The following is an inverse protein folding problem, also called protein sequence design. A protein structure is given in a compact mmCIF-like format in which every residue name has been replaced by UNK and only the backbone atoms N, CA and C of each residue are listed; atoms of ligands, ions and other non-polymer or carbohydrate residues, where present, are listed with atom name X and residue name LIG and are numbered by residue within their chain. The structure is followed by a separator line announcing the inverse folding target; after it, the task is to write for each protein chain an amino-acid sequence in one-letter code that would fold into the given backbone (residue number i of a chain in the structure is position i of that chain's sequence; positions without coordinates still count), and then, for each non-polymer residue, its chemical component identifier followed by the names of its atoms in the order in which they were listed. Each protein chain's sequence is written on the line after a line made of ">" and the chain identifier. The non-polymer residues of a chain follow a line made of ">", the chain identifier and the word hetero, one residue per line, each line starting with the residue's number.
data_IF_027986948510
#
_entry.id   IF_027986948510
#
_cell.length_a   1.000
_cell.length_b   1.000
_cell.length_c   1.000
_cell.angle_alpha   90.00
_cell.angle_beta   90.00
_cell.angle_gamma   90.00
#
_symmetry.space_group_name_H-M   'P 1'
#
loop_
_entity.id
_entity.type
_entity.pdbx_description
1 polymer ?
#
# COMPACT_ATOMS: atom_id res chain seq x y z
N UNK A 1 -18.46 -65.99 -54.83
CA UNK A 1 -17.52 -64.68 -55.70
C UNK A 1 -18.02 -63.66 -55.97
N UNK A 2 -17.48 -62.51 -56.20
CA UNK A 2 -16.34 -62.39 -55.27
C UNK A 2 -16.15 -61.51 -54.32
N UNK A 3 -15.67 -62.36 -53.05
CA UNK A 3 -14.67 -61.25 -52.57
C UNK A 3 -14.15 -59.96 -52.36
N UNK A 4 -14.00 -59.22 -51.26
CA UNK A 4 -12.46 -58.81 -50.69
C UNK A 4 -12.75 -58.08 -49.84
N UNK A 5 -12.15 -58.33 -48.47
CA UNK A 5 -11.63 -57.38 -47.23
C UNK A 5 -11.85 -55.99 -47.01
N UNK A 6 -12.40 -56.40 -45.71
CA UNK A 6 -12.57 -54.55 -44.97
C UNK A 6 -11.75 -55.44 -43.61
N UNK A 7 -9.88 -54.84 -43.21
CA UNK A 7 -9.42 -55.20 -42.42
C UNK A 7 -9.51 -53.77 -41.21
N UNK A 8 -9.42 -55.12 -40.62
CA UNK A 8 -9.34 -54.58 -38.56
C UNK A 8 -7.95 -53.39 -38.81
N UNK A 9 -8.45 -52.57 -38.01
CA UNK A 9 -7.65 -51.21 -37.11
C UNK A 9 -8.15 -50.96 -35.86
N UNK A 10 -7.54 -51.95 -35.05
CA UNK A 10 -7.85 -51.67 -33.36
C UNK A 10 -7.09 -50.54 -32.81
N UNK A 11 -8.06 -49.95 -32.02
CA UNK A 11 -7.26 -49.45 -30.82
C UNK A 11 -6.99 -47.53 -31.33
N UNK A 12 -7.76 -47.20 -30.62
CA UNK A 12 -7.76 -45.98 -30.00
C UNK A 12 -8.52 -45.58 -28.59
N UNK A 13 -8.28 -46.16 -27.51
CA UNK A 13 -7.67 -45.60 -26.23
C UNK A 13 -8.85 -45.30 -25.64
N UNK A 14 -9.85 -45.26 -24.85
CA UNK A 14 -10.34 -45.22 -23.91
C UNK A 14 -9.43 -44.16 -22.53
N UNK A 15 -10.06 -43.00 -21.86
CA UNK A 15 -9.59 -42.72 -20.87
C UNK A 15 -10.60 -41.40 -21.01
N UNK A 16 -11.64 -40.67 -20.03
CA UNK A 16 -12.11 -41.53 -18.98
C UNK A 16 -11.51 -41.22 -17.22
N UNK A 17 -12.04 -39.89 -17.41
CA UNK A 17 -11.53 -39.57 -15.75
C UNK A 17 -10.20 -39.16 -15.31
N UNK A 18 -9.76 -38.39 -15.21
CA UNK A 18 -8.70 -37.91 -14.29
C UNK A 18 -8.06 -36.42 -14.27
N UNK A 19 -8.69 -35.19 -14.32
CA UNK A 19 -8.34 -34.05 -13.99
C UNK A 19 -8.38 -33.08 -12.78
N UNK A 20 -8.18 -33.93 -11.84
CA UNK A 20 -7.99 -34.06 -10.19
C UNK A 20 -7.26 -34.65 -9.73
N UNK A 21 -5.58 -34.30 -9.96
CA UNK A 21 -4.20 -34.06 -8.92
C UNK A 21 -3.40 -33.85 -10.35
N UNK A 22 -2.70 -32.77 -10.62
CA UNK A 22 -1.66 -32.47 -10.94
C UNK A 22 -1.02 -31.27 -10.57
N UNK A 23 -1.03 -30.91 -9.04
CA UNK A 23 -0.44 -29.88 -8.21
C UNK A 23 0.61 -30.24 -7.67
N UNK A 24 0.57 -32.19 -7.68
CA UNK A 24 1.95 -32.17 -6.81
C UNK A 24 2.91 -33.06 -7.80
N UNK A 25 3.98 -32.38 -8.61
CA UNK A 25 4.94 -33.15 -9.18
C UNK A 25 5.97 -31.98 -9.81
N UNK A 26 6.10 -30.89 -8.99
CA UNK A 26 7.60 -30.17 -9.53
C UNK A 26 8.48 -31.16 -8.70
N UNK A 27 9.90 -31.52 -8.78
CA UNK A 27 10.66 -32.43 -8.34
C UNK A 27 11.39 -31.16 -7.26
N UNK A 28 10.80 -31.79 -6.12
CA UNK A 28 11.52 -31.16 -4.57
C UNK A 28 13.28 -31.68 -5.04
N UNK A 29 14.08 -30.13 -5.35
CA UNK A 29 15.57 -29.96 -5.17
C UNK A 29 15.81 -30.30 -4.16
N UNK A 30 16.61 -31.69 -3.66
CA UNK A 30 16.89 -31.91 -2.56
C UNK A 30 18.03 -31.28 -2.64
N UNK A 31 17.89 -30.23 -1.01
CA UNK A 31 18.84 -29.75 -0.48
C UNK A 31 19.94 -30.66 0.07
N UNK A 32 21.04 -30.71 -0.82
CA UNK A 32 22.08 -31.70 -0.35
C UNK A 32 22.54 -31.33 0.97
N UNK A 33 23.11 -31.79 1.64
CA UNK A 33 23.57 -31.47 3.60
C UNK A 33 24.79 -30.62 3.15
N UNK A 34 24.39 -29.53 3.85
CA UNK A 34 25.70 -28.24 4.28
C UNK A 34 26.72 -28.94 4.83
N UNK A 35 28.06 -29.37 3.56
CA UNK A 35 29.03 -29.59 3.96
C UNK A 35 29.88 -28.02 4.65
N UNK A 36 30.52 -28.38 6.19
CA UNK A 36 30.81 -27.44 6.81
C UNK A 36 32.29 -26.52 6.11
N UNK A 37 32.06 -25.15 5.32
CA UNK A 37 33.01 -24.49 5.40
C UNK A 37 33.98 -24.24 6.01
N UNK A 38 35.63 -24.35 5.63
CA UNK A 38 36.74 -24.57 6.82
C UNK A 38 36.86 -22.85 7.12
N UNK A 39 36.72 -23.12 8.30
CA UNK A 39 37.48 -22.28 9.57
C UNK A 39 38.70 -21.37 9.04
N UNK A 40 38.09 -19.82 8.02
CA UNK A 40 39.13 -18.93 8.06
C UNK A 40 40.24 -18.72 9.41
N UNK A 41 41.27 -18.26 9.54
CA UNK A 41 41.84 -18.10 10.63
C UNK A 41 41.74 -16.45 11.06
N UNK A 42 41.68 -16.63 12.22
CA UNK A 42 41.85 -15.28 13.24
C UNK A 42 42.42 -13.94 12.52
N UNK A 43 41.55 -13.24 12.56
CA UNK A 43 42.22 -11.63 12.16
C UNK A 43 42.38 -11.23 13.83
N UNK A 44 43.47 -11.04 14.17
CA UNK A 44 44.16 -9.82 15.29
C UNK A 44 43.12 -8.53 14.81
N UNK A 45 42.49 -8.01 15.84
CA UNK A 45 41.92 -6.64 16.11
C UNK A 45 42.97 -5.97 17.25
N UNK A 46 44.41 -5.45 16.96
CA UNK A 46 44.74 -4.32 17.32
C UNK A 46 43.74 -2.99 17.28
N UNK A 47 43.46 -2.47 18.34
CA UNK A 47 43.23 -0.69 18.60
C UNK A 47 41.71 -0.53 18.98
N UNK A 48 41.49 -0.78 20.08
CA UNK A 48 40.21 0.17 20.32
C UNK A 48 39.95 1.30 20.16
N UNK A 49 39.49 2.07 19.02
CA UNK A 49 39.78 3.28 18.67
C UNK A 49 38.04 3.85 19.07
N UNK A 50 38.42 5.15 19.70
CA UNK A 50 37.10 5.44 20.41
C UNK A 50 35.56 5.30 19.70
N UNK A 51 34.42 5.69 20.09
CA UNK A 51 33.10 5.65 19.43
C UNK A 51 33.04 6.86 18.31
N UNK A 52 33.68 6.67 16.99
CA UNK A 52 33.51 7.58 15.69
C UNK A 52 31.92 8.08 15.65
N UNK A 53 31.60 9.13 15.17
CA UNK A 53 30.27 9.17 15.07
C UNK A 53 30.18 8.45 13.53
N UNK A 54 29.21 7.90 12.98
CA UNK A 54 29.19 7.45 11.79
C UNK A 54 29.39 8.59 10.87
N UNK A 55 30.44 9.06 10.28
CA UNK A 55 30.40 10.01 8.87
C UNK A 55 29.46 9.59 8.04
N UNK A 56 28.05 9.39 7.67
CA UNK A 56 27.00 9.41 6.58
C UNK A 56 28.05 9.85 5.27
N UNK A 57 28.87 9.46 4.29
CA UNK A 57 29.00 10.80 3.02
C UNK A 57 28.33 9.99 2.20
N UNK A 58 26.88 11.58 2.33
CA UNK A 58 25.87 11.85 1.62
C UNK A 58 25.26 12.69 2.19
N UNK A 59 23.78 13.18 2.05
CA UNK A 59 22.60 13.56 2.37
C UNK A 59 21.98 12.84 3.54
N UNK A 60 21.74 13.75 4.65
CA UNK A 60 21.07 13.35 5.81
C UNK A 60 20.17 14.19 6.92
N UNK A 61 19.59 13.72 7.35
CA UNK A 61 18.85 14.31 8.48
C UNK A 61 19.20 14.24 9.61
N UNK A 62 20.42 15.42 10.15
CA UNK A 62 20.76 15.75 11.52
C UNK A 62 19.89 15.17 12.56
N UNK A 63 18.59 15.62 12.76
CA UNK A 63 17.32 16.31 13.44
C UNK A 63 16.26 16.16 12.95
N UNK A 64 15.15 15.07 13.09
CA UNK A 64 14.11 14.96 12.57
C UNK A 64 12.93 14.99 14.53
N UNK A 65 11.81 16.08 14.25
CA UNK A 65 11.23 16.65 15.63
C UNK A 65 9.90 16.70 15.29
N UNK A 66 9.13 15.60 15.50
CA UNK A 66 7.80 15.76 15.46
C UNK A 66 6.90 15.69 16.60
N UNK A 67 5.62 16.50 16.68
CA UNK A 67 4.81 16.97 17.42
C UNK A 67 4.05 16.35 17.41
N UNK A 68 3.15 15.62 17.90
CA UNK A 68 1.83 14.61 17.49
C UNK A 68 0.41 15.53 18.75
N UNK A 69 -0.03 16.61 18.28
CA UNK A 69 -1.19 16.92 19.10
C UNK A 69 -2.48 16.18 19.03
N UNK A 70 -3.31 15.82 19.89
CA UNK A 70 -3.88 14.98 19.49
C UNK A 70 -5.75 15.93 20.00
N UNK A 71 -6.36 16.24 18.89
CA UNK A 71 -7.62 17.41 19.22
C UNK A 71 -8.74 16.68 19.81
N UNK A 72 -9.41 17.55 20.73
CA UNK A 72 -10.61 16.91 21.06
C UNK A 72 -11.89 16.89 19.95
N UNK A 73 -11.64 16.84 19.00
CA UNK A 73 -12.22 17.16 17.76
C UNK A 73 -12.07 15.92 17.34
N UNK A 74 -11.19 15.03 17.29
CA UNK A 74 -10.67 13.59 16.91
C UNK A 74 -9.58 13.61 15.57
N UNK A 75 -9.09 14.99 14.97
CA UNK A 75 -8.37 15.72 14.80
C UNK A 75 -6.53 15.16 14.79
N UNK A 76 -5.66 14.41 14.32
CA UNK A 76 -3.64 14.65 14.55
C UNK A 76 -3.57 15.88 13.81
N UNK A 77 -3.25 17.03 14.29
CA UNK A 77 -2.35 17.85 14.31
C UNK A 77 -0.91 17.25 14.43
N UNK A 78 -0.41 17.33 12.88
CA UNK A 78 1.10 17.18 13.21
C UNK A 78 1.76 18.02 13.11
N UNK A 79 3.15 18.41 13.46
CA UNK A 79 3.87 19.34 12.68
C UNK A 79 5.33 18.68 13.14
N UNK A 80 6.22 18.75 11.76
CA UNK A 80 6.98 18.07 11.60
C UNK A 80 8.50 19.40 11.62
N UNK A 81 9.60 18.77 11.77
CA UNK A 81 10.87 19.89 11.81
C UNK A 81 11.75 18.86 11.62
N UNK A 82 11.75 19.58 9.96
CA UNK A 82 13.23 18.29 9.62
C UNK A 82 14.25 19.19 9.30
N UNK A 83 15.34 18.90 10.31
CA UNK A 83 17.08 19.71 9.67
C UNK A 83 17.21 18.58 8.84
N UNK A 84 17.68 18.73 7.53
CA UNK A 84 18.24 18.00 6.51
C UNK A 84 19.65 19.00 5.61
N UNK A 85 20.57 18.09 5.59
CA UNK A 85 21.62 18.33 5.23
C UNK A 85 21.88 17.81 4.21
N UNK A 86 22.06 19.14 2.91
CA UNK A 86 21.73 18.54 1.59
C UNK A 86 23.54 18.42 1.13
N UNK A 87 23.71 17.18 0.74
CA UNK A 87 25.08 17.56 -0.11
C UNK A 87 25.53 18.68 -1.12
N UNK A 88 26.43 18.62 -1.55
CA UNK A 88 27.15 19.53 -2.73
C UNK A 88 26.43 19.76 -3.90
N UNK A 89 25.84 18.71 -4.53
CA UNK A 89 24.95 18.74 -5.28
C UNK A 89 23.52 19.30 -5.60
N UNK A 90 23.37 19.82 -5.96
CA UNK A 90 22.41 20.97 -5.62
C UNK A 90 20.65 20.41 -5.73
N UNK A 91 19.92 20.49 -4.43
CA UNK A 91 18.74 20.13 -4.55
C UNK A 91 17.46 20.83 -4.83
N UNK A 92 16.71 20.76 -4.51
CA UNK A 92 15.23 21.83 -5.16
C UNK A 92 14.37 21.83 -3.52
N UNK A 93 14.59 21.02 -2.74
CA UNK A 93 14.28 20.79 -1.52
C UNK A 93 14.18 19.29 -1.23
N UNK A 94 12.70 19.17 -0.13
CA UNK A 94 12.45 17.88 0.61
C UNK A 94 11.13 17.12 0.01
N UNK A 95 11.39 15.89 0.50
CA UNK A 95 9.82 15.12 -0.23
C UNK A 95 9.66 14.02 0.80
N UNK A 96 8.48 14.78 1.31
CA UNK A 96 7.88 13.51 2.14
C UNK A 96 6.12 13.12 1.92
N UNK A 97 6.38 11.82 2.24
CA UNK A 97 5.46 11.08 1.94
C UNK A 97 4.36 10.64 3.20
N UNK A 98 2.94 10.90 3.28
CA UNK A 98 2.23 10.75 4.51
C UNK A 98 1.62 10.05 3.83
N UNK A 99 1.15 8.61 4.29
CA UNK A 99 0.07 8.05 3.83
C UNK A 99 -1.58 8.22 4.31
N UNK A 100 -2.05 8.58 2.95
CA UNK A 100 -3.48 8.64 3.17
C UNK A 100 -4.18 7.09 3.12
N UNK A 101 -3.62 6.32 2.61
CA UNK A 101 -4.39 4.97 2.84
C UNK A 101 -3.63 3.62 3.20
N UNK A 102 -3.20 2.78 4.76
CA UNK A 102 -3.02 1.71 5.25
C UNK A 102 -3.92 0.44 4.95
N UNK A 103 -3.36 -0.27 3.90
CA UNK A 103 -4.35 -1.36 3.45
C UNK A 103 -5.92 -1.41 2.60
N UNK A 104 -6.85 -1.24 3.65
CA UNK A 104 -8.04 -0.96 3.66
C UNK A 104 -8.34 0.37 4.27
N UNK A 105 -8.13 0.67 4.74
CA UNK A 105 -8.01 1.83 6.12
C UNK A 105 -7.58 3.41 5.12
N UNK A 106 -8.41 4.58 4.96
CA UNK A 106 -8.13 5.43 4.22
C UNK A 106 -7.78 6.89 5.85
N UNK A 107 -7.11 7.58 5.31
CA UNK A 107 -6.88 8.79 6.04
C UNK A 107 -7.09 9.92 5.61
N UNK A 108 -7.34 11.45 6.22
CA UNK A 108 -7.48 12.12 5.43
C UNK A 108 -6.62 13.02 5.87
N UNK A 109 -5.39 13.51 4.57
CA UNK A 109 -4.74 14.71 4.94
C UNK A 109 -4.92 15.90 4.43
N UNK A 110 -4.98 16.85 4.88
CA UNK A 110 -5.68 18.47 5.29
C UNK A 110 -4.88 19.62 5.48
N UNK A 111 -4.89 20.69 5.39
CA UNK A 111 -4.72 22.15 5.57
C UNK A 111 -2.90 21.86 5.51
N UNK A 112 -2.39 21.19 4.81
CA UNK A 112 -0.75 21.25 4.35
C UNK A 112 0.05 22.77 4.73
N UNK A 113 0.64 23.01 5.35
CA UNK A 113 1.39 24.10 5.09
C UNK A 113 3.17 23.98 5.38
N UNK A 114 3.96 24.81 4.59
CA UNK A 114 5.38 24.83 5.29
C UNK A 114 6.29 25.99 5.24
N UNK A 115 7.08 26.09 6.19
CA UNK A 115 8.06 27.14 6.34
C UNK A 115 9.69 26.58 6.17
N UNK A 116 10.87 27.56 6.46
CA UNK A 116 11.69 27.30 6.30
C UNK A 116 12.09 28.35 7.73
N UNK A 117 13.25 27.90 8.86
CA UNK A 117 13.57 28.87 9.87
C UNK A 117 15.05 29.54 9.47
N UNK A 118 15.43 28.95 8.41
CA UNK A 118 16.86 28.94 7.71
C UNK A 118 16.79 30.00 6.82
N UNK A 119 15.70 29.96 6.00
CA UNK A 119 15.19 30.96 4.70
C UNK A 119 14.93 30.30 3.32
N UNK A 120 15.61 28.94 3.50
CA UNK A 120 15.43 28.12 2.34
C UNK A 120 13.86 27.91 1.49
N UNK A 121 13.99 27.61 0.52
CA UNK A 121 12.81 27.71 -0.78
C UNK A 121 12.23 26.61 0.28
N UNK A 122 10.29 27.42 0.45
CA UNK A 122 9.45 26.24 1.74
C UNK A 122 8.28 26.68 0.96
N UNK A 123 7.94 26.29 -1.10
CA UNK A 123 6.53 26.36 -1.43
C UNK A 123 6.35 25.13 -1.29
N UNK A 124 5.27 24.89 -0.61
CA UNK A 124 4.55 23.38 -0.59
C UNK A 124 3.71 23.07 -2.00
N UNK A 125 3.90 22.23 -2.23
CA UNK A 125 3.47 21.34 -3.60
C UNK A 125 2.75 19.74 -2.81
N UNK A 126 1.53 19.71 -2.91
CA UNK A 126 0.82 18.54 -2.46
C UNK A 126 -0.01 17.58 -3.69
N UNK A 127 0.98 16.33 -3.95
CA UNK A 127 0.44 15.63 -5.01
C UNK A 127 -0.28 14.00 -4.17
N UNK A 128 -1.52 13.70 -4.74
CA UNK A 128 -1.94 11.98 -4.07
C UNK A 128 -1.15 11.20 -4.86
N UNK A 129 -0.10 10.06 -4.90
CA UNK A 129 0.10 9.15 -5.80
C UNK A 129 -0.12 7.77 -4.52
N UNK A 130 -0.22 6.86 -5.59
CA UNK A 130 -0.87 5.40 -4.87
C UNK A 130 -1.28 5.63 -3.61
N UNK A 131 -1.07 5.40 -2.54
CA UNK A 131 -1.12 5.34 -1.17
C UNK A 131 -1.13 6.18 -0.31
N UNK A 132 0.41 7.76 -0.66
CA UNK A 132 0.41 8.65 0.09
C UNK A 132 0.57 9.67 -0.76
N UNK A 133 -0.09 11.07 0.42
CA UNK A 133 0.25 12.67 0.01
C UNK A 133 2.06 12.46 -0.19
N UNK A 134 2.32 13.03 -1.62
CA UNK A 134 3.43 14.07 -1.59
C UNK A 134 3.56 14.86 -1.80
N UNK A 135 4.48 15.29 -0.04
CA UNK A 135 4.32 16.88 0.11
C UNK A 135 5.80 17.36 -0.26
N UNK A 136 5.82 18.06 -1.57
CA UNK A 136 7.23 18.71 -1.91
C UNK A 136 7.21 19.85 -1.36
N UNK A 137 8.49 20.26 -0.55
CA UNK A 137 8.54 21.54 -0.32
C UNK A 137 10.04 21.77 -1.04
N UNK A 138 9.55 23.33 -1.85
CA UNK A 138 10.99 23.19 -2.37
C UNK A 138 10.51 24.55 -3.37
N UNK A 139 11.53 24.62 -4.42
CA UNK A 139 11.28 25.32 -5.07
C UNK A 139 12.59 25.12 -6.49
N UNK A 140 11.72 24.70 -7.42
CA UNK A 140 12.02 24.17 -8.85
C UNK A 140 13.35 24.63 -9.47
N UNK A 141 13.20 26.01 -9.45
CA UNK A 141 14.23 26.79 -9.52
C UNK A 141 15.95 27.88 -8.84
N UNK A 142 15.79 27.03 -7.68
CA UNK A 142 16.62 27.16 -6.70
C UNK A 142 16.87 26.01 -6.32
N UNK A 143 18.48 25.99 -6.05
CA UNK A 143 19.02 25.01 -5.89
C UNK A 143 19.05 25.06 -4.28
N UNK A 144 19.54 24.30 -3.02
CA UNK A 144 19.28 24.15 -1.90
C UNK A 144 20.70 23.61 -1.29
N UNK A 145 21.25 24.11 -0.52
CA UNK A 145 22.52 23.24 -0.18
C UNK A 145 23.07 23.05 1.35
N UNK A 146 24.18 22.47 1.84
CA UNK A 146 24.55 22.14 2.98
C UNK A 146 22.41 22.45 3.78
N UNK A 147 23.33 22.60 5.95
CA UNK A 147 22.21 22.34 6.48
C UNK A 147 21.03 23.06 6.10
N UNK A 148 19.72 22.78 6.37
CA UNK A 148 18.25 23.65 5.92
C UNK A 148 17.42 23.17 7.70
N UNK A 149 16.73 24.06 7.66
CA UNK A 149 15.63 23.26 8.26
C UNK A 149 14.40 23.68 7.59
N UNK A 150 13.15 22.95 7.37
CA UNK A 150 11.63 22.61 6.87
C UNK A 150 10.58 22.45 8.35
N UNK A 151 9.91 23.46 8.10
CA UNK A 151 8.97 23.02 8.80
C UNK A 151 7.59 22.75 8.54
N UNK A 152 7.11 21.40 8.30
CA UNK A 152 5.92 20.86 7.70
C UNK A 152 4.65 20.99 8.39
N UNK A 153 3.42 21.49 8.38
CA UNK A 153 2.65 21.29 9.51
C UNK A 153 1.21 20.39 8.43
N UNK A 154 0.39 19.93 9.03
CA UNK A 154 -0.71 19.22 8.54
C UNK A 154 -1.49 18.16 9.45
N UNK A 155 -2.53 18.55 9.31
CA UNK A 155 -4.06 17.61 9.58
C UNK A 155 -4.32 16.36 9.11
N UNK A 156 -4.64 15.32 10.18
CA UNK A 156 -4.72 13.87 9.64
C UNK A 156 -6.26 13.82 10.10
N UNK A 157 -7.00 13.71 9.42
CA UNK A 157 -8.64 13.37 9.77
C UNK A 157 -8.60 12.21 9.99
N UNK A 158 -10.01 11.34 10.68
CA UNK A 158 -10.02 9.85 10.77
C UNK A 158 -8.29 8.86 11.19
N UNK A 159 -7.65 9.58 12.55
CA UNK A 159 -6.08 8.74 12.71
C UNK A 159 -6.65 7.88 13.68
N UNK A 160 -7.99 8.17 14.33
CA UNK A 160 -7.99 7.06 15.57
C UNK A 160 -9.20 5.97 15.50
N UNK A 161 -8.81 5.21 15.67
CA UNK A 161 -10.23 4.01 15.78
C UNK A 161 -10.41 3.37 17.53
N UNK A 162 -11.58 3.35 17.22
CA UNK A 162 -12.78 3.04 18.39
C UNK A 162 -12.80 1.82 18.85
N UNK A 163 -12.08 1.01 19.83
CA UNK A 163 -12.17 -0.26 20.14
C UNK A 163 -13.06 -0.16 21.63
N UNK A 164 -13.31 -1.27 22.02
CA UNK A 164 -14.44 -1.98 23.04
C UNK A 164 -13.32 -1.04 24.57
N UNK A 165 -14.08 0.44 25.03
CA UNK A 165 -14.12 0.76 25.64
C UNK A 165 -12.62 2.05 25.76
N UNK A 166 -12.29 2.27 24.38
CA UNK A 166 -10.86 3.30 24.50
C UNK A 166 -11.47 3.58 23.17
N UNK A 167 -9.98 4.58 23.09
CA UNK A 167 -9.68 5.17 21.46
C UNK A 167 -8.13 4.98 21.73
N UNK A 168 -7.86 4.31 20.33
CA UNK A 168 -6.82 4.14 19.66
C UNK A 168 -5.89 4.82 18.55
N UNK A 169 -4.68 5.19 18.91
CA UNK A 169 -4.09 6.23 17.70
C UNK A 169 -2.52 5.02 17.22
N UNK A 170 -2.64 4.95 16.21
CA UNK A 170 -1.23 3.65 15.40
C UNK A 170 -0.67 4.88 14.61
N UNK A 171 0.48 5.34 14.68
CA UNK A 171 0.83 6.25 13.48
C UNK A 171 2.15 6.24 13.70
N UNK A 172 2.68 5.95 12.42
CA UNK A 172 4.33 5.91 11.72
C UNK A 172 4.66 7.36 11.72
N UNK A 173 4.97 8.13 12.33
CA UNK A 173 5.56 9.32 13.04
C UNK A 173 6.56 10.29 12.22
N UNK A 174 7.43 9.19 11.54
CA UNK A 174 8.50 9.73 10.65
C UNK A 174 8.45 8.66 9.85
N UNK A 175 7.95 8.58 9.03
CA UNK A 175 7.66 7.25 8.07
C UNK A 175 9.29 6.31 7.69
N UNK A 176 9.16 5.39 6.80
CA UNK A 176 9.94 4.82 6.17
C UNK A 176 10.18 5.08 4.34
N UNK A 177 10.02 6.43 4.28
CA UNK A 177 10.10 7.08 3.33
C UNK A 177 11.28 7.30 2.76
N UNK A 178 12.11 7.64 3.83
CA UNK A 178 13.53 8.66 3.78
C UNK A 178 14.76 7.35 2.96
N UNK A 179 15.43 7.64 2.16
CA UNK A 179 16.39 7.05 1.50
C UNK A 179 17.28 7.51 2.50
N UNK A 180 17.62 8.56 3.22
CA UNK A 180 18.93 9.18 4.15
C UNK A 180 18.43 8.59 5.24
N UNK A 181 19.82 8.65 6.18
CA UNK A 181 19.92 8.01 7.92
C UNK A 181 19.43 9.40 7.99
N UNK A 182 18.60 8.98 9.69
CA UNK A 182 17.97 10.20 10.32
C UNK A 182 19.21 9.73 11.77
N UNK A 183 19.71 11.11 12.10
CA UNK A 183 20.71 11.15 13.33
C UNK A 183 19.71 11.16 14.39
N UNK A 184 19.02 12.26 14.73
CA UNK A 184 17.91 12.00 16.15
C UNK A 184 16.57 12.16 15.74
N UNK A 185 15.79 11.37 15.94
CA UNK A 185 14.43 11.66 16.11
C UNK A 185 13.86 11.78 16.97
N UNK A 186 13.12 12.67 17.36
CA UNK A 186 12.43 12.91 18.44
C UNK A 186 10.81 13.18 18.13
N UNK A 187 9.96 12.36 18.80
CA UNK A 187 8.37 12.27 18.64
C UNK A 187 7.66 13.05 19.74
N UNK A 188 7.29 13.94 20.19
CA UNK A 188 6.15 14.12 21.43
C UNK A 188 4.76 14.27 20.96
N UNK A 189 4.33 14.00 21.84
CA UNK A 189 2.73 13.40 21.64
C UNK A 189 2.19 14.34 23.10
N UNK A 190 1.31 15.08 22.43
CA UNK A 190 0.35 15.77 23.37
C UNK A 190 -1.34 15.06 23.27
N UNK A 191 -1.83 15.28 24.46
CA UNK A 191 -3.09 14.54 24.03
C UNK A 191 -4.35 15.82 25.36
N UNK A 192 -5.04 15.78 25.01
CA UNK A 192 -6.21 16.82 25.69
C UNK A 192 -6.15 15.99 27.47
N UNK A 193 -6.23 14.53 27.56
CA UNK A 193 -6.32 14.12 28.55
C UNK A 193 -5.12 13.13 29.16
N UNK A 194 -4.91 12.78 30.04
CA UNK A 194 -3.54 12.10 30.73
C UNK A 194 -3.29 10.99 29.88
N UNK A 195 -2.23 11.12 29.25
CA UNK A 195 -1.21 9.92 28.97
C UNK A 195 -1.06 8.81 29.75
N UNK A 196 -2.00 7.93 30.04
CA UNK A 196 -1.52 6.73 30.61
C UNK A 196 -1.10 5.59 29.87
N UNK A 197 -1.24 5.40 28.62
CA UNK A 197 -0.47 4.36 27.66
C UNK A 197 -0.09 4.91 25.94
N UNK A 198 1.34 5.41 26.65
CA UNK A 198 1.81 5.27 25.12
C UNK A 198 3.19 4.80 24.75
N UNK A 199 3.08 4.80 23.56
CA UNK A 199 4.55 3.92 23.45
C UNK A 199 4.90 3.52 22.21
N UNK A 200 6.55 3.66 21.69
CA UNK A 200 7.23 4.07 20.59
C UNK A 200 7.69 2.69 20.28
N UNK A 201 7.82 2.22 18.83
CA UNK A 201 8.78 1.24 18.53
C UNK A 201 9.28 1.85 17.47
N UNK A 202 10.79 1.48 17.21
CA UNK A 202 11.70 2.49 15.95
C UNK A 202 12.53 0.95 15.58
N UNK A 203 12.78 1.07 14.22
CA UNK A 203 13.43 0.38 13.32
C UNK A 203 12.46 0.08 11.64
N UNK A 204 12.84 -0.92 11.13
CA UNK A 204 12.32 -1.65 10.28
C UNK A 204 10.98 -2.76 10.54
N UNK A 205 10.49 -2.97 9.38
CA UNK A 205 9.57 -3.77 9.60
C UNK A 205 10.24 -5.84 9.60
N UNK A 206 9.27 -6.21 11.04
CA UNK A 206 9.99 -7.46 11.78
C UNK A 206 11.16 -7.31 12.84
N UNK A 207 11.90 -5.85 12.75
CA UNK A 207 13.07 -5.74 13.50
C UNK A 207 13.07 -4.40 13.92
N UNK A 208 12.15 -4.43 15.15
CA UNK A 208 11.87 -3.01 15.94
C UNK A 208 12.35 -3.29 17.20
N UNK A 209 12.84 -2.02 17.88
CA UNK A 209 13.35 -1.65 19.33
C UNK A 209 12.12 -0.71 19.85
N UNK A 210 12.13 -0.92 21.49
CA UNK A 210 11.72 0.28 22.02
C UNK A 210 12.17 1.76 22.29
N UNK A 211 11.70 2.90 21.94
CA UNK A 211 12.31 3.76 21.83
C UNK A 211 12.40 4.38 23.37
N UNK A 212 13.42 5.14 23.55
CA UNK A 212 13.75 6.17 24.78
C UNK A 212 12.77 7.04 25.04
N UNK A 213 11.96 6.74 26.29
CA UNK A 213 11.08 7.47 26.47
C UNK A 213 10.74 8.38 27.59
N UNK A 214 10.88 9.83 27.80
CA UNK A 214 10.64 10.31 28.79
C UNK A 214 8.92 11.19 28.90
N UNK A 215 8.69 11.61 30.28
CA UNK A 215 7.43 11.78 30.69
C UNK A 215 7.45 13.41 30.71
N UNK A 216 7.06 14.32 30.10
CA UNK A 216 7.03 15.39 30.21
C UNK A 216 5.10 15.72 30.90
N UNK A 217 5.50 15.84 32.42
CA UNK A 217 3.81 15.77 32.62
C UNK A 217 2.96 14.97 32.20
N UNK A 218 1.70 14.99 32.71
CA UNK A 218 0.54 14.31 32.74
C UNK A 218 0.33 13.98 31.17
N UNK A 219 0.31 14.95 30.48
CA UNK A 219 -0.29 15.43 28.71
C UNK A 219 0.37 14.99 28.19
N UNK A 220 1.73 15.37 28.19
CA UNK A 220 2.62 14.92 27.13
C UNK A 220 3.75 13.79 27.34
N UNK A 221 4.36 12.88 26.57
CA UNK A 221 5.55 12.12 26.27
C UNK A 221 6.15 12.46 25.19
N UNK A 222 7.74 12.50 25.33
CA UNK A 222 8.15 12.39 24.54
C UNK A 222 9.31 11.36 24.34
N UNK A 223 9.16 10.39 22.94
CA UNK A 223 10.11 9.65 22.52
C UNK A 223 11.40 9.78 21.56
N UNK A 224 12.47 9.07 21.83
CA UNK A 224 13.43 9.06 21.07
C UNK A 224 14.40 8.61 20.50
N UNK A 225 14.61 8.57 19.07
CA UNK A 225 15.22 7.18 19.09
C UNK A 225 16.76 8.08 17.91
N UNK A 226 17.80 7.49 18.18
CA UNK A 226 18.98 7.55 17.59
C UNK A 226 19.41 7.13 16.52
N UNK A 227 20.21 7.33 15.43
CA UNK A 227 20.68 6.53 14.28
C UNK A 227 19.73 5.22 13.48
N UNK A 228 18.54 6.21 13.09
CA UNK A 228 17.52 5.21 12.10
C UNK A 228 18.55 5.15 10.43
N UNK A 229 18.38 4.16 10.06
CA UNK A 229 18.97 3.75 8.88
C UNK A 229 17.76 4.49 8.15
N UNK A 230 18.77 4.39 6.55
CA UNK A 230 17.01 4.32 5.52
C UNK A 230 16.52 3.55 5.56
N UNK A 231 15.19 4.13 5.59
CA UNK A 231 13.48 3.45 5.62
C UNK A 231 13.39 2.49 6.58
N UNK A 232 14.12 3.28 7.85
CA UNK A 232 13.81 3.20 9.60
C UNK A 232 12.87 4.32 10.26
N UNK A 233 11.84 3.62 10.50
CA UNK A 233 10.63 4.91 11.38
C UNK A 233 10.47 4.76 12.63
N UNK A 234 9.55 5.42 13.23
CA UNK A 234 8.59 5.24 14.56
C UNK A 234 7.49 5.49 14.59
N UNK A 235 6.85 3.96 14.54
CA UNK A 235 5.79 4.20 14.99
C UNK A 235 4.89 4.46 16.77
N UNK A 236 3.88 5.28 16.75
CA UNK A 236 3.33 5.59 18.08
C UNK A 236 2.23 4.80 18.40
N UNK A 237 1.97 4.51 19.50
CA UNK A 237 1.29 3.88 19.77
C UNK A 237 0.10 4.43 20.91
N UNK A 238 -0.68 5.46 20.97
CA UNK A 238 -1.29 5.34 22.21
C UNK A 238 -2.77 4.94 22.59
N UNK A 239 -3.22 4.94 23.41
CA UNK A 239 -4.73 4.82 23.77
C UNK A 239 -5.24 5.92 25.16
N UNK A 240 -6.72 6.33 24.76
CA UNK A 240 -7.27 6.99 25.18
C UNK A 240 -8.55 6.58 26.22
N UNK A 241 -8.89 7.24 27.04
CA UNK A 241 -10.20 6.63 27.16
C UNK A 241 -11.64 6.81 26.07
N UNK A 242 -12.14 6.23 26.07
CA UNK A 242 -13.21 5.89 25.25
C UNK A 242 -13.67 7.42 24.64
N UNK A 243 -14.10 8.26 25.86
CA UNK A 243 -14.68 9.83 25.73
C UNK A 243 -14.18 10.47 25.85
N UNK A 244 -12.33 10.56 25.58
CA UNK A 244 -11.30 11.57 25.54
C UNK A 244 -11.64 12.24 24.42
N UNK A 245 -11.58 11.81 22.88
CA UNK A 245 -11.95 12.60 21.74
C UNK A 245 -13.50 12.85 21.26
N UNK A 246 -13.62 13.36 20.17
CA UNK A 246 -14.86 13.21 19.19
C UNK A 246 -14.19 12.11 17.91
N UNK A 247 -13.98 11.24 17.92
CA UNK A 247 -13.58 10.27 16.84
C UNK A 247 -14.69 10.67 15.73
N UNK A 248 -14.16 10.58 15.15
CA UNK A 248 -14.75 10.49 13.11
C UNK A 248 -14.92 9.64 12.81
N UNK A 249 -15.54 8.72 12.42
CA UNK A 249 -15.89 7.64 11.84
C UNK A 249 -14.69 7.14 10.92
N UNK A 250 -13.96 5.82 10.61
CA UNK A 250 -13.20 5.19 9.97
C UNK A 250 -13.60 5.26 8.68
N UNK A 251 -12.56 5.33 7.35
CA UNK A 251 -13.24 5.61 6.35
C UNK A 251 -12.52 4.36 5.73
N UNK A 252 -12.90 3.29 4.80
CA UNK A 252 -12.41 2.16 4.03
C UNK A 252 -12.35 2.22 3.11
N UNK A 253 -11.60 1.56 2.42
CA UNK A 253 -12.15 1.74 0.65
C UNK A 253 -12.77 0.21 0.35
N UNK A 254 -13.78 0.67 -0.54
CA UNK A 254 -14.59 -0.21 -1.08
C UNK A 254 -14.04 -2.02 -1.15
N UNK A 255 -14.29 -2.81 -0.90
CA UNK A 255 -13.80 -4.63 -1.43
C UNK A 255 -13.67 -4.70 -2.72
N UNK A 256 -12.82 -5.43 -2.85
CA UNK A 256 -12.75 -5.64 -4.54
C UNK A 256 -13.70 -6.75 -5.14
N UNK A 257 -14.78 -6.91 -4.32
CA UNK A 257 -16.05 -7.78 -4.31
C UNK A 257 -17.32 -7.37 -3.53
N UNK A 258 -18.33 -6.44 -4.43
CA UNK A 258 -19.45 -6.43 -3.73
C UNK A 258 -20.69 -7.18 -4.70
N UNK A 259 -20.18 -8.32 -5.56
CA UNK A 259 -21.28 -8.98 -5.88
C UNK A 259 -22.00 -10.25 -4.75
N UNK A 260 -23.34 -9.71 -5.29
CA UNK A 260 -24.13 -10.97 -4.32
C UNK A 260 -24.38 -11.53 -5.02
N UNK A 261 -25.08 -12.64 -4.62
CA UNK A 261 -25.41 -14.60 -5.03
C UNK A 261 -25.82 -14.20 -6.64
N UNK A 262 -26.75 -12.79 -7.05
CA UNK A 262 -27.29 -12.69 -8.23
C UNK A 262 -26.30 -12.43 -9.54
N UNK A 263 -25.29 -11.45 -9.19
CA UNK A 263 -23.93 -11.43 -10.31
C UNK A 263 -23.25 -12.48 -10.33
N UNK A 264 -22.87 -13.16 -9.32
CA UNK A 264 -22.23 -14.03 -8.78
C UNK A 264 -23.06 -15.52 -10.11
N UNK A 265 -24.35 -15.64 -10.03
CA UNK A 265 -24.86 -16.57 -10.61
C UNK A 265 -24.77 -16.25 -12.25
N UNK A 266 -25.16 -14.87 -12.38
CA UNK A 266 -24.76 -14.46 -14.15
C UNK A 266 -23.94 -15.02 -14.43
N UNK A 267 -22.73 -15.07 -13.79
CA UNK A 267 -21.23 -14.98 -14.33
C UNK A 267 -21.05 -16.39 -14.18
N UNK A 268 -21.28 -17.27 -13.82
CA UNK A 268 -21.21 -18.70 -13.69
C UNK A 268 -21.82 -19.00 -14.93
N UNK A 269 -23.53 -18.80 -15.32
CA UNK A 269 -23.86 -19.33 -16.30
C UNK A 269 -23.50 -18.63 -17.61
N UNK A 270 -22.77 -17.75 -17.27
CA UNK A 270 -22.52 -16.97 -19.01
C UNK A 270 -20.88 -17.74 -19.08
N UNK A 271 -20.49 -18.47 -18.31
CA UNK A 271 -19.21 -19.08 -18.40
C UNK A 271 -19.88 -20.61 -18.72
N UNK A 272 -20.90 -21.05 -18.08
CA UNK A 272 -21.48 -22.43 -18.31
C UNK A 272 -22.05 -22.16 -19.99
N UNK A 273 -22.29 -21.18 -20.33
CA UNK A 273 -22.76 -20.78 -22.00
C UNK A 273 -21.49 -21.12 -22.45
N UNK A 274 -20.08 -20.57 -22.53
CA UNK A 274 -19.19 -20.80 -23.52
C UNK A 274 -19.25 -22.02 -24.04
N UNK A 275 -19.20 -22.96 -23.64
CA UNK A 275 -19.46 -24.59 -24.24
C UNK A 275 -20.14 -24.78 -24.94
N UNK A 276 -21.67 -24.17 -24.49
CA UNK A 276 -22.79 -24.26 -25.29
C UNK A 276 -22.56 -23.21 -26.53
N UNK A 277 -22.57 -22.58 -26.55
CA UNK A 277 -21.96 -21.56 -27.44
C UNK A 277 -21.16 -22.05 -28.52
N UNK A 278 -20.47 -22.84 -28.25
CA UNK A 278 -19.69 -23.85 -29.22
C UNK A 278 -20.16 -24.94 -29.76
N UNK A 279 -21.45 -25.36 -29.51
CA UNK A 279 -21.63 -26.88 -29.88
C UNK A 279 -22.96 -26.35 -30.59
N UNK A 280 -23.97 -25.49 -30.33
CA UNK A 280 -25.29 -25.08 -30.67
C UNK A 280 -25.46 -23.76 -31.89
N UNK A 281 -26.73 -23.57 -32.59
CA UNK A 281 -26.46 -22.51 -33.91
C UNK A 281 -26.26 -21.46 -32.88
N UNK A 282 -25.50 -20.63 -33.12
CA UNK A 282 -25.18 -19.09 -32.69
C UNK A 282 -26.09 -18.40 -33.05
N UNK A 283 -25.81 -16.83 -32.66
CA UNK A 283 -26.45 -15.69 -33.32
C UNK A 283 -25.45 -15.57 -34.55
N UNK A 284 -26.27 -14.05 -35.26
CA UNK A 284 -25.18 -13.72 -36.19
C UNK A 284 -23.86 -12.82 -35.45
N UNK A 285 -22.47 -12.99 -36.35
CA UNK A 285 -21.24 -11.96 -35.44
C UNK A 285 -21.91 -10.70 -34.51
N UNK A 286 -22.59 -9.86 -35.31
CA UNK A 286 -23.21 -8.90 -35.51
C UNK A 286 -24.11 -8.66 -33.80
N UNK A 287 -24.29 -10.00 -33.39
CA UNK A 287 -25.26 -10.19 -32.26
C UNK A 287 -24.19 -10.09 -30.85
N UNK A 288 -22.94 -10.94 -30.90
CA UNK A 288 -21.69 -10.93 -30.58
C UNK A 288 -21.08 -9.52 -30.33
N UNK A 289 -21.04 -9.11 -31.16
CA UNK A 289 -20.01 -7.71 -30.87
C UNK A 289 -21.02 -6.61 -30.22
N UNK A 290 -22.08 -6.80 -30.52
CA UNK A 290 -23.49 -5.50 -29.57
C UNK A 290 -23.35 -5.83 -28.13
N UNK A 291 -23.38 -7.15 -27.68
CA UNK A 291 -23.43 -7.81 -26.64
C UNK A 291 -21.82 -7.80 -25.87
N UNK A 292 -20.82 -7.79 -26.78
CA UNK A 292 -19.89 -7.38 -25.91
C UNK A 292 -19.40 -6.10 -25.58
N UNK A 293 -20.14 -5.16 -26.42
CA UNK A 293 -19.92 -3.50 -26.72
C UNK A 293 -20.89 -3.38 -25.36
N UNK A 294 -22.49 -3.59 -25.28
CA UNK A 294 -22.86 -3.57 -24.26
C UNK A 294 -22.18 -3.62 -22.45
N UNK A 295 -22.00 -4.86 -22.89
CA UNK A 295 -21.21 -5.37 -21.19
C UNK A 295 -20.00 -4.41 -21.11
N UNK A 296 -19.20 -4.18 -22.05
CA UNK A 296 -17.94 -3.25 -21.70
C UNK A 296 -18.47 -1.80 -21.56
N UNK A 297 -19.29 -1.22 -21.84
CA UNK A 297 -20.37 -0.19 -21.62
C UNK A 297 -20.82 -0.38 -20.16
N UNK A 298 -21.41 -1.05 -19.25
CA UNK A 298 -21.53 -1.53 -18.59
C UNK A 298 -20.51 -1.85 -17.31
N UNK A 299 -19.40 -2.02 -17.64
CA UNK A 299 -18.12 -2.12 -16.76
C UNK A 299 -17.96 -0.82 -16.65
N UNK A 300 -18.01 0.23 -17.53
CA UNK A 300 -17.33 1.15 -17.84
C UNK A 300 -17.85 2.19 -16.57
N UNK A 301 -19.10 1.57 -17.27
CA UNK A 301 -20.20 2.80 -16.34
C UNK A 301 -20.30 2.14 -14.73
N UNK A 302 -20.42 0.96 -14.46
CA UNK A 302 -20.14 0.81 -13.25
C UNK A 302 -19.07 1.35 -12.44
N UNK A 303 -17.64 1.34 -13.14
CA UNK A 303 -16.56 1.95 -12.78
C UNK A 303 -16.72 3.35 -12.80
N UNK A 304 -17.39 4.06 -13.42
CA UNK A 304 -17.22 5.78 -13.79
C UNK A 304 -18.39 5.62 -12.54
N UNK A 305 -19.48 5.34 -11.83
CA UNK A 305 -20.31 5.42 -10.92
C UNK A 305 -19.76 5.12 -9.67
N UNK A 306 -18.31 4.23 -9.47
CA UNK A 306 -17.57 3.85 -8.28
C UNK A 306 -16.53 5.30 -7.71
N UNK A 307 -16.02 5.76 -9.12
CA UNK A 307 -15.01 6.47 -9.46
C UNK A 307 -15.34 7.83 -9.00
N UNK A 308 -16.84 8.37 -9.30
CA UNK A 308 -17.05 9.71 -9.26
C UNK A 308 -17.85 9.78 -7.70
N UNK A 309 -18.41 8.19 -6.91
CA UNK A 309 -18.60 8.53 -5.97
C UNK A 309 -17.40 8.52 -4.54
N UNK A 310 -16.38 7.79 -5.15
CA UNK A 310 -15.55 7.00 -3.97
C UNK A 310 -13.98 7.41 -4.61
N UNK A 311 -13.63 7.98 -5.25
CA UNK A 311 -12.83 8.15 -6.10
C UNK A 311 -11.89 7.19 -6.95
N UNK A 312 -10.38 7.76 -7.36
CA UNK A 312 -10.20 7.12 -8.92
C UNK A 312 -9.54 5.09 -8.18
N UNK A 313 -9.62 4.79 -7.06
CA UNK A 313 -9.46 3.79 -6.57
C UNK A 313 -10.14 2.76 -5.38
N UNK A 314 -11.45 3.54 -6.11
CA UNK A 314 -12.69 2.74 -4.92
C UNK A 314 -13.67 1.47 -6.27
N UNK A 315 -13.04 1.54 -7.43
CA UNK A 315 -13.65 0.66 -7.92
C UNK A 315 -13.87 -1.08 -7.30
N UNK A 316 -15.23 -1.77 -7.26
CA UNK A 316 -15.36 -2.70 -6.79
C UNK A 316 -16.43 -3.06 -7.70
N UNK A 317 -15.69 -4.91 -8.06
CA UNK A 317 -16.16 -5.79 -8.66
C UNK A 317 -18.15 -5.89 -8.28
N UNK A 318 -18.75 -5.38 -8.46
CA UNK A 318 -20.56 -5.32 -7.89
C UNK A 318 -21.25 -5.95 -9.12
N UNK A 319 -22.62 -6.23 -8.74
CA UNK A 319 -23.09 -7.38 -9.57
C UNK A 319 -23.25 -6.49 -10.91
N UNK A 320 -23.65 -5.22 -11.55
CA UNK A 320 -23.58 -4.50 -12.81
C UNK A 320 -22.23 -4.51 -13.31
N UNK A 321 -21.23 -4.29 -12.73
CA UNK A 321 -19.97 -4.50 -13.35
C UNK A 321 -19.73 -6.13 -13.58
N UNK A 322 -20.34 -7.28 -12.87
CA UNK A 322 -20.17 -8.83 -12.91
C UNK A 322 -21.35 -8.95 -14.04
N UNK A 323 -22.16 -8.60 -14.70
CA UNK A 323 -23.34 -9.05 -15.33
C UNK A 323 -22.58 -8.08 -16.67
N UNK A 324 -21.68 -7.00 -16.41
CA UNK A 324 -21.09 -6.49 -17.78
C UNK A 324 -19.80 -7.50 -18.68
N UNK A 325 -19.28 -8.36 -17.46
CA UNK A 325 -18.33 -8.74 -17.53
C UNK A 325 -18.91 -9.98 -18.17
N UNK A 326 -19.83 -10.85 -17.59
CA UNK A 326 -20.71 -12.15 -18.38
C UNK A 326 -21.18 -11.81 -19.49
N UNK A 327 -21.43 -10.85 -20.19
CA UNK A 327 -22.27 -10.52 -21.74
C UNK A 327 -20.85 -10.11 -22.45
N UNK A 328 -19.43 -9.37 -22.15
CA UNK A 328 -18.75 -9.79 -22.66
C UNK A 328 -18.17 -10.89 -23.13
N UNK A 329 -17.94 -11.58 -22.29
CA UNK A 329 -17.38 -13.46 -22.48
C UNK A 329 -18.19 -13.81 -22.86
N UNK A 330 -19.67 -14.29 -23.40
CA UNK A 330 -20.76 -14.83 -23.90
C UNK A 330 -20.39 -13.96 -25.13
N UNK A 331 -20.13 -12.42 -25.32
CA UNK A 331 -20.50 -12.03 -26.45
C UNK A 331 -19.12 -12.34 -27.77
N UNK A 332 -18.19 -12.08 -26.85
CA UNK A 332 -16.60 -12.28 -27.47
C UNK A 332 -16.54 -13.37 -28.23
N UNK A 333 -17.01 -14.81 -27.27
CA UNK A 333 -17.67 -16.25 -27.70
C UNK A 333 -18.10 -16.31 -28.92
N UNK A 334 -19.58 -15.85 -29.41
CA UNK A 334 -19.78 -15.50 -30.62
C UNK A 334 -19.46 -14.74 -31.73
N UNK A 335 -18.57 -14.37 -31.12
CA UNK A 335 -17.49 -13.58 -32.36
C UNK A 335 -16.93 -14.48 -32.63
N UNK A 336 -16.37 -15.02 -32.02
CA UNK A 336 -14.91 -15.68 -31.87
C UNK A 336 -15.74 -17.21 -33.43
N UNK A 337 -16.44 -17.57 -32.34
CA UNK A 337 -17.11 -18.95 -33.15
C UNK A 337 -17.75 -18.48 -35.07
N UNK A 338 -18.26 -17.36 -34.79
CA UNK A 338 -18.69 -16.56 -36.31
C UNK A 338 -17.13 -16.69 -37.38
N UNK A 339 -16.17 -16.45 -36.62
CA UNK A 339 -15.10 -15.88 -37.54
C UNK A 339 -14.58 -17.44 -37.86
N UNK A 340 -14.61 -18.39 -37.25
CA UNK A 340 -13.83 -19.97 -37.33
C UNK A 340 -15.38 -21.01 -38.35
N UNK A 341 -16.09 -20.14 -39.10
CA UNK A 341 -17.01 -20.30 -39.49
C UNK A 341 -16.86 -19.80 -41.31
N UNK A 342 -16.24 -19.05 -40.91
CA UNK A 342 -15.93 -17.98 -42.38
C UNK A 342 -14.63 -18.26 -43.44
N UNK A 343 -13.60 -19.48 -42.51
CA UNK A 343 -12.80 -20.08 -42.99
C UNK A 343 -13.04 -21.77 -43.85
#
# INVERSE_FOLDING_TARGET
>A
MPDVRGRVRGSAIAAGVLLLTAVLGLPARAAGPAEPAPGAPGADFPGAGRPGELIYRGESIPAYDVVLTIGADGVLYVRETITYDFDRTGEHGIVRHVPFRIGDRLYEVRNVSSSSSTGAPARVRTTRFLHDVQISVGDRHREVRGRQAYVIEYEVGRAFTRRAGRVELVWDAIGRSWDVPIGNAAVRVVAPVPLRYASCRAGRHGATTRCLRDRDGPYAVDFIQNHLAPHEGMKIRVRLPEHAIAVQPPRYVPPRWTGHWPGTAVLALALAAVPLVARRPVPRARAGTAMAAAGLLLVVADAGDDIAARGPWAFSLGDRCVAGIALVIVGTAVVYRNRGRAV
#
